data_IF_676494806773
#
_entry.id   IF_676494806773
#
_cell.length_a   1.000
_cell.length_b   1.000
_cell.length_c   1.000
_cell.angle_alpha   90.00
_cell.angle_beta   90.00
_cell.angle_gamma   90.00
#
_symmetry.space_group_name_H-M   'P 1'
#
loop_
_entity.id
_entity.type
_entity.pdbx_description
1 polymer ?
#
# COMPACT_ATOMS: atom_id res chain seq x y z
N UNK A 1 1.09 -17.25 -16.39
CA UNK A 1 2.16 -16.24 -16.01
C UNK A 1 2.06 -15.30 -17.39
N UNK A 2 2.56 -14.38 -17.10
CA UNK A 2 2.82 -13.70 -18.69
C UNK A 2 3.89 -13.97 -19.88
N UNK A 3 4.89 -14.63 -18.92
CA UNK A 3 6.07 -15.08 -19.45
C UNK A 3 6.11 -16.41 -19.90
N UNK A 4 5.22 -17.26 -19.55
CA UNK A 4 4.44 -18.21 -20.45
C UNK A 4 3.66 -18.40 -21.54
N UNK A 5 2.89 -17.29 -21.18
CA UNK A 5 1.98 -16.64 -22.74
C UNK A 5 2.95 -16.59 -24.28
N UNK A 6 3.99 -15.47 -23.74
CA UNK A 6 4.95 -15.17 -24.64
C UNK A 6 6.37 -16.03 -24.92
N UNK A 7 6.35 -17.65 -24.35
CA UNK A 7 7.45 -17.58 -24.66
C UNK A 7 8.23 -18.65 -25.84
N UNK A 8 7.27 -18.77 -27.04
CA UNK A 8 7.79 -18.99 -28.10
C UNK A 8 8.30 -17.83 -28.51
N UNK A 9 8.08 -16.26 -27.91
CA UNK A 9 8.45 -15.24 -28.68
C UNK A 9 10.11 -15.15 -27.73
N UNK A 10 10.57 -15.38 -27.06
CA UNK A 10 11.42 -15.35 -26.38
C UNK A 10 12.50 -16.30 -26.35
N UNK A 11 12.36 -17.44 -26.82
CA UNK A 11 13.28 -18.70 -27.28
C UNK A 11 14.41 -18.05 -28.09
N UNK A 12 14.01 -16.94 -28.59
CA UNK A 12 15.07 -16.27 -29.88
C UNK A 12 16.14 -15.58 -28.59
N UNK A 13 15.21 -14.90 -27.51
CA UNK A 13 16.26 -13.90 -27.12
C UNK A 13 17.36 -14.44 -25.96
N UNK A 14 17.76 -13.65 -25.65
CA UNK A 14 18.52 -13.81 -24.34
C UNK A 14 18.02 -14.11 -23.06
N UNK A 15 18.78 -14.78 -22.58
CA UNK A 15 17.65 -15.58 -21.17
C UNK A 15 17.01 -14.63 -20.20
N UNK A 16 17.96 -13.42 -19.67
CA UNK A 16 18.12 -12.74 -18.72
C UNK A 16 16.47 -11.68 -19.05
N UNK A 17 15.52 -11.56 -19.85
CA UNK A 17 14.95 -10.71 -20.14
C UNK A 17 13.01 -10.48 -19.61
N UNK A 18 13.07 -9.27 -19.18
CA UNK A 18 12.02 -9.01 -18.45
C UNK A 18 10.79 -8.60 -19.32
N UNK A 19 11.22 -7.84 -20.38
CA UNK A 19 10.59 -7.00 -21.48
C UNK A 19 10.67 -7.24 -22.69
N UNK A 20 9.46 -8.13 -23.50
CA UNK A 20 9.94 -8.09 -24.93
C UNK A 20 8.90 -7.20 -25.88
N UNK A 21 9.56 -6.40 -27.18
CA UNK A 21 9.04 -5.99 -28.24
C UNK A 21 8.42 -6.75 -29.01
N UNK A 22 7.38 -7.32 -29.97
CA UNK A 22 7.11 -7.67 -31.04
C UNK A 22 6.42 -6.95 -31.73
N UNK A 23 6.32 -7.39 -33.07
CA UNK A 23 5.69 -6.60 -34.12
C UNK A 23 4.31 -7.78 -34.31
N UNK A 24 3.10 -7.08 -34.29
CA UNK A 24 2.04 -8.12 -34.68
C UNK A 24 2.36 -8.49 -36.09
N UNK A 25 2.51 -8.15 -37.07
CA UNK A 25 2.41 -7.87 -38.63
C UNK A 25 4.04 -8.73 -38.77
N UNK A 26 5.02 -8.99 -38.16
CA UNK A 26 6.30 -9.85 -38.23
C UNK A 26 6.60 -9.93 -36.53
N UNK A 27 6.40 -11.24 -36.33
CA UNK A 27 7.08 -11.70 -34.86
C UNK A 27 8.30 -12.41 -35.14
N UNK A 28 8.91 -12.44 -36.50
CA UNK A 28 10.52 -12.65 -36.55
C UNK A 28 10.81 -11.52 -36.13
N UNK A 29 11.10 -10.02 -36.12
CA UNK A 29 11.32 -8.99 -35.52
C UNK A 29 11.26 -8.77 -33.98
N UNK A 30 11.04 -9.75 -33.64
CA UNK A 30 10.80 -9.83 -31.92
C UNK A 30 12.48 -9.05 -30.93
N UNK A 31 12.49 -8.42 -30.32
CA UNK A 31 13.43 -7.75 -29.45
C UNK A 31 13.17 -7.23 -28.24
N UNK A 32 14.32 -6.98 -27.50
CA UNK A 32 14.44 -6.96 -26.16
C UNK A 32 13.90 -5.10 -26.19
N UNK A 33 13.17 -4.74 -24.78
CA UNK A 33 12.98 -3.37 -24.86
C UNK A 33 13.84 -2.89 -24.31
N UNK A 34 14.74 -1.79 -25.04
CA UNK A 34 15.86 -1.24 -24.47
C UNK A 34 14.92 -0.19 -22.79
N UNK A 35 15.99 -0.02 -21.68
CA UNK A 35 15.51 0.50 -21.18
C UNK A 35 15.18 2.09 -20.79
N UNK A 36 16.31 2.48 -22.08
CA UNK A 36 15.83 3.62 -22.64
C UNK A 36 14.27 4.03 -23.05
N UNK A 37 13.89 3.13 -24.09
CA UNK A 37 12.89 3.03 -25.10
C UNK A 37 11.74 2.94 -24.15
N UNK A 38 11.86 2.11 -22.99
CA UNK A 38 10.72 2.08 -21.91
C UNK A 38 10.49 3.79 -20.82
N UNK A 39 11.60 4.14 -20.54
CA UNK A 39 12.11 5.61 -20.42
C UNK A 39 11.82 6.65 -20.85
N UNK A 40 11.73 6.09 -22.40
CA UNK A 40 10.68 7.53 -23.61
C UNK A 40 9.67 7.48 -23.53
N UNK A 41 8.91 6.41 -23.67
CA UNK A 41 7.73 6.45 -23.43
C UNK A 41 7.04 6.37 -22.60
N UNK A 42 7.48 5.88 -21.21
CA UNK A 42 6.84 7.06 -19.85
C UNK A 42 7.24 8.64 -20.00
N UNK A 43 8.04 8.90 -19.87
CA UNK A 43 8.43 10.56 -20.52
C UNK A 43 7.10 11.55 -21.29
N UNK A 44 7.02 10.07 -22.75
CA UNK A 44 6.58 10.78 -23.33
C UNK A 44 4.63 10.58 -22.61
N UNK A 45 4.02 9.78 -22.26
CA UNK A 45 2.91 9.68 -21.50
C UNK A 45 2.70 10.76 -20.69
N UNK A 46 3.86 10.95 -19.50
CA UNK A 46 3.84 12.10 -18.50
C UNK A 46 3.41 12.99 -19.36
N UNK A 47 3.85 13.76 -20.29
CA UNK A 47 4.26 14.59 -20.86
C UNK A 47 2.57 14.91 -21.47
N UNK A 48 1.82 14.00 -22.35
CA UNK A 48 0.58 14.09 -22.80
C UNK A 48 -0.48 14.06 -21.09
N UNK A 49 -0.10 13.46 -20.12
CA UNK A 49 -1.08 13.87 -18.98
C UNK A 49 -0.64 15.09 -18.32
N UNK A 50 0.10 16.21 -18.92
CA UNK A 50 0.55 17.35 -18.81
C UNK A 50 0.62 17.99 -17.87
N UNK A 51 2.06 16.33 -17.19
CA UNK A 51 3.31 16.65 -16.41
C UNK A 51 4.38 17.38 -17.34
N UNK A 52 5.06 18.04 -16.05
CA UNK A 52 5.97 19.46 -16.86
C UNK A 52 7.11 18.45 -16.80
N UNK A 53 7.66 17.28 -17.66
CA UNK A 53 8.90 16.44 -17.59
C UNK A 53 10.51 17.01 -17.94
N UNK A 54 10.68 18.51 -17.96
CA UNK A 54 11.89 19.50 -17.34
C UNK A 54 12.02 19.05 -16.00
N UNK A 55 10.77 18.88 -15.51
CA UNK A 55 11.08 19.27 -13.43
C UNK A 55 10.74 17.67 -12.98
N UNK A 56 9.87 16.91 -14.26
CA UNK A 56 9.74 15.57 -13.07
C UNK A 56 10.29 14.47 -14.42
N UNK A 57 10.92 13.53 -13.68
CA UNK A 57 11.42 12.40 -14.82
C UNK A 57 10.93 11.08 -14.67
N UNK A 58 10.44 9.92 -15.36
CA UNK A 58 9.70 8.64 -14.85
C UNK A 58 9.63 8.03 -13.49
N UNK A 59 11.21 8.52 -13.38
CA UNK A 59 11.61 7.47 -11.84
C UNK A 59 10.77 8.45 -11.31
N UNK A 60 9.96 9.83 -10.92
CA UNK A 60 8.96 10.39 -10.07
C UNK A 60 7.86 9.27 -9.42
N UNK A 61 7.33 8.75 -10.71
CA UNK A 61 6.20 7.85 -10.49
C UNK A 61 6.41 6.92 -9.27
N UNK A 62 7.87 6.79 -9.12
CA UNK A 62 7.55 5.45 -7.94
C UNK A 62 7.70 6.37 -6.59
N UNK A 63 8.24 7.57 -6.70
CA UNK A 63 8.09 8.32 -5.17
C UNK A 63 6.83 8.93 -5.02
N UNK A 64 5.66 9.08 -6.33
CA UNK A 64 3.88 9.80 -6.15
C UNK A 64 3.75 8.38 -6.03
N UNK A 65 3.25 7.55 -6.11
CA UNK A 65 3.08 6.16 -6.14
C UNK A 65 2.84 5.23 -4.99
N UNK A 66 4.31 5.26 -4.05
CA UNK A 66 5.15 5.15 -3.34
C UNK A 66 4.29 5.77 -1.74
N UNK A 67 4.27 6.94 -2.04
CA UNK A 67 3.88 7.97 -1.26
C UNK A 67 1.92 8.46 -1.29
N UNK A 68 1.72 8.02 -2.17
CA UNK A 68 0.29 7.63 -2.07
C UNK A 68 -0.27 6.73 -1.93
N UNK A 69 0.51 5.59 -1.77
CA UNK A 69 -0.05 4.18 -0.95
C UNK A 69 0.34 4.26 0.85
N UNK A 70 1.30 5.29 1.25
CA UNK A 70 1.16 5.45 2.51
C UNK A 70 0.18 6.32 2.66
N UNK A 71 -0.55 7.41 2.07
CA UNK A 71 -1.65 8.44 2.08
C UNK A 71 -2.69 7.81 2.33
N UNK A 72 -2.72 6.37 1.49
CA UNK A 72 -4.12 5.23 1.81
C UNK A 72 -4.11 4.50 2.67
N UNK A 73 -2.91 4.47 3.62
CA UNK A 73 -3.28 3.77 5.02
C UNK A 73 -2.20 2.89 4.84
N UNK A 74 -1.65 1.97 3.82
CA UNK A 74 -0.71 1.48 3.87
C UNK A 74 0.60 1.46 5.01
N UNK A 75 1.20 0.54 5.14
CA UNK A 75 2.26 -0.23 6.36
C UNK A 75 3.23 1.06 5.30
N UNK A 76 4.47 1.29 5.92
CA UNK A 76 5.59 1.72 5.44
C UNK A 76 6.12 0.55 5.28
N UNK A 77 6.42 -0.49 5.93
CA UNK A 77 7.17 -1.57 5.57
C UNK A 77 6.96 -2.42 4.24
N UNK A 78 5.13 -2.63 4.33
CA UNK A 78 4.62 -3.18 3.31
C UNK A 78 4.47 -2.62 1.90
N UNK A 79 4.66 -1.37 1.87
CA UNK A 79 5.11 -0.05 0.90
C UNK A 79 6.72 -0.43 0.38
N UNK A 80 7.52 -0.33 1.73
CA UNK A 80 9.26 -1.09 1.17
C UNK A 80 9.47 -2.01 0.59
N UNK A 81 8.67 -3.41 0.89
CA UNK A 81 8.63 -4.70 0.03
C UNK A 81 8.18 -4.82 -0.90
N UNK A 82 7.35 -3.90 -1.09
CA UNK A 82 6.38 -4.05 -2.68
C UNK A 82 7.60 -3.34 -3.75
N UNK A 83 7.82 -2.17 -3.24
CA UNK A 83 8.38 -1.69 -4.07
C UNK A 83 10.58 -2.13 -4.34
N UNK A 84 10.58 -3.54 -3.21
CA UNK A 84 11.52 -3.68 -3.52
C UNK A 84 12.89 -2.75 -2.22
N UNK A 85 12.22 -2.02 -1.75
CA UNK A 85 13.80 -1.35 -0.70
C UNK A 85 13.68 -1.86 0.29
N UNK A 86 14.49 -1.96 0.98
CA UNK A 86 15.03 -2.23 2.35
C UNK A 86 14.59 -2.18 3.46
N UNK A 87 14.08 -2.75 4.12
CA UNK A 87 13.20 -2.69 5.16
C UNK A 87 14.31 -1.69 6.25
N UNK A 88 15.57 -1.72 6.43
CA UNK A 88 16.66 -1.23 7.07
C UNK A 88 17.09 0.25 6.80
N UNK A 89 16.64 -0.05 5.57
CA UNK A 89 17.43 1.40 5.21
C UNK A 89 16.16 2.71 4.83
N UNK A 90 16.76 3.73 5.13
CA UNK A 90 16.22 5.12 4.91
C UNK A 90 15.86 6.29 3.36
N UNK A 91 16.16 4.93 2.70
CA UNK A 91 16.49 5.47 1.40
C UNK A 91 15.17 6.09 1.07
N UNK A 92 13.83 5.20 1.45
CA UNK A 92 12.72 5.67 0.56
C UNK A 92 12.44 7.04 1.72
N UNK A 93 12.87 7.07 3.05
CA UNK A 93 11.75 8.21 3.76
C UNK A 93 12.39 9.27 2.93
N UNK A 94 14.07 9.58 2.88
CA UNK A 94 14.69 10.63 2.65
C UNK A 94 14.35 10.62 0.97
N UNK A 95 14.72 10.13 0.19
CA UNK A 95 14.02 10.49 -1.09
C UNK A 95 13.21 10.41 -2.42
N UNK A 96 12.11 9.30 -1.76
CA UNK A 96 11.33 8.81 -2.47
C UNK A 96 9.90 8.88 -1.61
N UNK A 97 9.61 9.38 -0.07
CA UNK A 97 8.21 9.50 0.15
C UNK A 97 8.25 11.10 0.54
N UNK A 98 7.36 11.59 0.04
CA UNK A 98 7.09 12.95 -0.19
C UNK A 98 5.73 13.40 -0.28
N UNK A 99 4.84 13.37 0.93
CA UNK A 99 3.66 13.83 1.21
C UNK A 99 3.47 15.37 1.38
N UNK A 100 2.15 15.33 0.79
CA UNK A 100 1.67 16.65 0.10
C UNK A 100 1.78 17.93 1.88
N UNK A 101 2.00 19.09 1.54
CA UNK A 101 1.45 19.87 2.73
C UNK A 101 0.58 19.68 3.83
N UNK A 102 -0.91 18.81 3.24
CA UNK A 102 -1.57 18.73 4.16
C UNK A 102 -1.78 17.62 4.84
N UNK A 103 -1.02 16.67 4.20
CA UNK A 103 -0.88 15.03 5.25
C UNK A 103 0.20 15.08 5.99
N UNK A 104 1.21 16.15 6.02
CA UNK A 104 1.89 16.30 6.98
C UNK A 104 0.60 16.65 8.45
N UNK A 105 0.36 17.71 8.01
CA UNK A 105 -0.83 18.10 9.02
C UNK A 105 -1.41 17.35 9.58
N UNK A 106 -2.18 16.09 8.80
CA UNK A 106 -3.30 15.14 9.30
C UNK A 106 -2.38 14.08 9.75
N UNK A 107 -0.56 13.71 9.95
CA UNK A 107 -0.56 12.59 9.94
C UNK A 107 -0.13 13.12 11.70
N UNK A 108 0.38 14.63 11.66
CA UNK A 108 0.89 14.96 13.29
C UNK A 108 -0.32 15.00 14.06
N UNK A 109 -1.48 15.19 13.44
CA UNK A 109 -2.77 15.39 14.30
C UNK A 109 -3.21 13.59 15.01
N UNK A 110 -3.43 12.99 13.93
CA UNK A 110 -3.71 12.06 14.09
C UNK A 110 -2.56 11.06 15.05
N UNK A 111 -1.23 11.05 14.91
CA UNK A 111 -0.34 10.74 15.66
C UNK A 111 -0.34 11.21 17.11
N UNK A 112 -0.79 12.44 17.37
CA UNK A 112 -1.00 13.29 17.97
C UNK A 112 -1.92 12.83 19.01
N UNK A 113 -3.14 12.37 18.76
CA UNK A 113 -4.55 11.99 19.26
C UNK A 113 -3.90 10.04 19.61
N UNK A 114 -3.14 9.73 19.21
CA UNK A 114 -2.92 8.23 19.80
C UNK A 114 -1.80 8.18 20.52
N UNK A 115 -0.83 9.19 20.65
CA UNK A 115 -0.31 9.27 21.85
C UNK A 115 -0.88 10.05 23.07
N UNK A 116 -2.15 10.49 22.85
CA UNK A 116 -3.21 11.04 24.00
C UNK A 116 -3.63 9.70 24.52
N UNK A 117 -4.31 9.17 24.03
CA UNK A 117 -5.08 7.70 24.23
C UNK A 117 -3.81 6.66 24.80
N UNK A 118 -2.53 6.76 24.44
CA UNK A 118 -1.73 5.65 25.23
C UNK A 118 -1.44 6.26 26.43
N UNK A 119 -1.15 7.60 26.70
CA UNK A 119 -0.56 7.80 27.70
C UNK A 119 -1.91 8.29 29.08
N UNK A 120 -3.07 8.70 28.66
CA UNK A 120 -4.59 7.93 29.37
C UNK A 120 -4.67 6.30 29.84
N UNK A 121 -4.22 5.50 28.74
CA UNK A 121 -4.84 4.44 29.48
C UNK A 121 -4.17 3.43 30.09
N UNK A 122 -2.73 4.02 30.39
CA UNK A 122 -1.55 3.52 31.41
C UNK A 122 -1.36 4.10 32.82
N UNK A 123 -2.47 4.70 33.35
CA UNK A 123 -2.59 5.32 34.53
C UNK A 123 -3.89 4.31 35.21
N UNK A 124 -4.18 3.18 35.30
CA UNK A 124 -4.90 2.62 36.27
C UNK A 124 -4.52 1.17 36.73
N UNK A 125 -3.76 1.67 37.59
CA UNK A 125 -3.01 0.30 38.79
C UNK A 125 -3.91 0.68 39.83
N UNK A 126 -5.25 0.81 39.99
CA UNK A 126 -5.59 0.41 41.42
C UNK A 126 -5.81 -0.59 41.36
N UNK A 127 -5.06 -1.06 41.99
CA UNK A 127 -5.08 -2.34 43.28
C UNK A 127 -6.26 -2.37 44.64
N UNK A 128 -7.27 -3.47 43.67
CA UNK A 128 -8.14 -3.84 45.15
C UNK A 128 -7.96 -4.99 45.37
N UNK A 129 -7.72 -5.24 46.91
CA UNK A 129 -7.73 -6.46 47.10
C UNK A 129 -8.69 -6.94 47.39
N UNK A 130 -9.03 -8.10 47.20
CA UNK A 130 -10.21 -9.21 47.35
C UNK A 130 -10.39 -9.61 48.65
N UNK A 131 -11.27 -9.22 49.74
CA UNK A 131 -11.46 -9.42 50.63
C UNK A 131 -13.44 -10.04 50.11
N UNK A 132 -13.02 -11.45 50.34
CA UNK A 132 -14.19 -12.34 50.31
C UNK A 132 -15.38 -12.86 51.69
N UNK A 133 -16.31 -12.04 51.81
CA UNK A 133 -17.68 -12.53 52.56
C UNK A 133 -18.76 -11.76 52.28
N UNK A 134 -20.03 -11.83 51.89
CA UNK A 134 -20.68 -13.26 51.67
C UNK A 134 -22.04 -12.90 52.35
N UNK A 135 -22.86 -13.34 51.21
CA UNK A 135 -24.63 -13.44 51.73
C UNK A 135 -25.25 -12.71 51.46
N UNK A 136 -26.54 -12.22 50.52
CA UNK A 136 -27.97 -11.91 50.97
C UNK A 136 -28.60 -11.08 49.77
N UNK A 137 -29.62 -11.95 48.67
CA UNK A 137 -31.00 -11.30 48.73
C UNK A 137 -31.33 -10.21 47.34
N UNK A 138 -32.18 -10.86 47.03
CA UNK A 138 -32.56 -10.71 45.73
C UNK A 138 -33.52 -9.07 44.81
N UNK A 139 -33.11 -8.65 44.09
CA UNK A 139 -33.98 -8.12 43.23
C UNK A 139 -34.14 -8.38 41.57
N UNK A 140 -34.40 -9.04 41.03
CA UNK A 140 -34.64 -9.18 39.78
C UNK A 140 -35.23 -7.45 39.01
N UNK A 141 -34.36 -7.40 38.20
CA UNK A 141 -34.93 -6.15 36.86
C UNK A 141 -34.53 -6.84 35.54
N UNK A 142 -35.65 -7.29 34.82
CA UNK A 142 -35.64 -7.50 33.18
C UNK A 142 -34.64 -6.38 33.00
N UNK A 143 -33.59 -6.93 32.24
CA UNK A 143 -33.27 -6.58 31.06
C UNK A 143 -32.86 -7.44 30.14
N UNK A 144 -33.54 -6.92 28.62
CA UNK A 144 -33.74 -8.06 27.43
C UNK A 144 -32.65 -8.16 27.07
N UNK A 145 -32.17 -9.56 27.17
CA UNK A 145 -30.94 -9.82 25.90
C UNK A 145 -31.18 -9.41 24.69
N UNK A 146 -30.47 -8.62 24.02
CA UNK A 146 -30.47 -8.51 22.30
C UNK A 146 -29.19 -9.36 22.33
N UNK A 147 -29.16 -10.45 21.89
CA UNK A 147 -27.88 -11.08 21.20
C UNK A 147 -27.79 -10.57 20.10
N UNK A 148 -26.76 -9.59 19.78
CA UNK A 148 -26.32 -9.18 18.94
C UNK A 148 -24.66 -10.48 18.63
N UNK A 149 -24.54 -11.31 18.05
CA UNK A 149 -23.74 -11.90 16.69
C UNK A 149 -23.00 -11.10 16.36
N UNK A 150 -22.40 -11.24 16.60
CA UNK A 150 -21.04 -10.51 16.29
C UNK A 150 -20.55 -11.40 15.05
N UNK A 151 -20.97 -11.43 13.86
CA UNK A 151 -20.94 -12.41 12.65
C UNK A 151 -19.96 -11.03 12.11
N UNK A 152 -18.73 -11.60 11.95
CA UNK A 152 -17.66 -11.05 11.57
C UNK A 152 -18.00 -12.22 9.92
N UNK A 153 -18.72 -11.76 9.33
CA UNK A 153 -18.64 -12.39 7.62
C UNK A 153 -17.46 -11.89 7.46
N UNK A 154 -16.30 -13.04 7.54
CA UNK A 154 -15.25 -13.09 6.47
C UNK A 154 -15.96 -13.98 5.17
N UNK A 155 -16.82 -12.71 4.54
CA UNK A 155 -16.80 -13.13 3.15
C UNK A 155 -15.55 -13.18 2.57
N UNK A 156 -15.36 -14.16 1.45
CA UNK A 156 -14.37 -14.48 0.76
C UNK A 156 -13.83 -12.67 -0.38
N UNK A 157 -12.95 -11.97 0.39
CA UNK A 157 -12.27 -10.56 -0.08
C UNK A 157 -11.52 -11.44 -1.18
N UNK A 158 -11.99 -11.65 -2.50
CA UNK A 158 -11.49 -11.33 -3.85
C UNK A 158 -11.09 -10.16 -3.47
N UNK A 159 -9.93 -9.72 -2.79
CA UNK A 159 -9.23 -8.56 -3.06
C UNK A 159 -8.56 -7.97 -4.27
N UNK A 160 -8.59 -7.33 -4.66
CA UNK A 160 -8.33 -7.07 -5.95
C UNK A 160 -7.01 -6.52 -5.28
N UNK A 161 -5.70 -7.08 -6.56
CA UNK A 161 -4.14 -6.41 -6.16
C UNK A 161 -4.29 -4.80 -6.27
N UNK A 162 -4.02 -4.45 -5.28
CA UNK A 162 -4.17 -3.12 -4.82
C UNK A 162 -3.53 -1.84 -6.24
N UNK A 163 -2.93 -2.28 -6.84
CA UNK A 163 -2.06 -2.22 -7.97
C UNK A 163 -3.37 -1.37 -9.40
N UNK A 164 -4.76 -2.57 -8.95
CA UNK A 164 -5.99 -2.20 -9.92
C UNK A 164 -6.63 -1.25 -9.11
N UNK A 165 -6.81 -0.31 -7.41
CA UNK A 165 -7.24 0.31 -7.25
C UNK A 165 -6.51 1.59 -7.49
N UNK A 166 -5.17 1.56 -7.77
CA UNK A 166 -4.86 2.98 -8.29
C UNK A 166 -4.51 3.11 -9.90
N UNK A 167 -5.30 2.37 -10.76
CA UNK A 167 -5.68 2.82 -12.23
C UNK A 167 -7.22 3.34 -11.85
N UNK A 168 -7.95 2.77 -11.21
CA UNK A 168 -9.15 3.77 -11.11
C UNK A 168 -9.47 5.26 -10.73
N UNK A 169 -8.24 5.76 -10.28
CA UNK A 169 -7.80 7.15 -9.92
C UNK A 169 -6.89 7.96 -10.41
N UNK A 170 -6.33 7.38 -11.97
CA UNK A 170 -5.49 8.19 -12.93
C UNK A 170 -6.83 8.31 -14.14
#
# INVERSE_FOLDING_TARGET
MFTQKTANLREKLPEEQTLVLAYLNDQSLTTCARPTTVTQWIKDDMALAGIDTTKYSPHSIRSAASTKAIQLGFEINNVKTHANWSLTSNTFEKYYYKPNHKDKMETAISNSMTTNLTENTTISEVRTEATRIGVGSTCNTDVAVVRTEDMVKLGPSTSLPWYKRLLDLI
#
